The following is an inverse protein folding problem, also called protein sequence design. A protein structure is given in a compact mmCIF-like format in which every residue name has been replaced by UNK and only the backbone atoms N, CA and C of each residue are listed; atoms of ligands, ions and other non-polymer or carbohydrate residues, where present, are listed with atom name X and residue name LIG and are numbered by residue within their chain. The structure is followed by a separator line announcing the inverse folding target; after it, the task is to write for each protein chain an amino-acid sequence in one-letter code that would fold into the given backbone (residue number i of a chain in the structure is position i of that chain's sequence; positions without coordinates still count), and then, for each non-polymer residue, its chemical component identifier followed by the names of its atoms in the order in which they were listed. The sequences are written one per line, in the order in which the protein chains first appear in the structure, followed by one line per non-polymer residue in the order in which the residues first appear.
data_IF_635487781813
#
_entry.id   IF_635487781813
#
_cell.length_a   1.000
_cell.length_b   1.000
_cell.length_c   1.000
_cell.angle_alpha   90.00
_cell.angle_beta   90.00
_cell.angle_gamma   90.00
#
_symmetry.space_group_name_H-M   'P 1'
#
loop_
_entity.id
_entity.type
_entity.pdbx_description
1 polymer ?
#
# COMPACT_ATOMS: atom_id res chain seq x y z
N UNK A 1 2.71 14.88 -10.41
CA UNK A 1 3.97 14.74 -10.36
C UNK A 1 4.18 15.64 -12.11
N UNK A 2 5.42 15.48 -12.23
CA UNK A 2 5.99 15.57 -13.58
C UNK A 2 5.28 14.89 -14.90
N UNK A 3 5.31 14.15 -14.54
CA UNK A 3 4.36 12.95 -15.66
C UNK A 3 3.25 12.39 -15.27
N UNK A 4 2.47 13.98 -13.99
CA UNK A 4 1.10 13.16 -13.87
C UNK A 4 0.70 12.15 -13.18
N UNK A 5 1.52 11.74 -12.73
CA UNK A 5 0.98 10.59 -11.61
C UNK A 5 0.20 11.22 -10.68
N UNK A 6 -0.95 10.17 -10.02
CA UNK A 6 -1.33 11.18 -8.62
C UNK A 6 -1.06 9.87 -7.95
N UNK A 7 -0.34 10.50 -6.21
CA UNK A 7 -0.57 10.14 -5.60
C UNK A 7 -1.42 10.08 -4.20
N UNK A 8 -2.05 9.25 -3.81
CA UNK A 8 -2.82 9.47 -2.81
C UNK A 8 -2.19 8.59 -1.47
N UNK A 9 -2.65 9.20 -0.13
CA UNK A 9 -1.64 8.69 0.87
C UNK A 9 -3.03 9.13 1.91
N UNK A 10 -3.86 7.59 1.94
CA UNK A 10 -4.95 7.20 2.98
C UNK A 10 -4.61 6.43 4.32
N UNK A 11 -5.61 6.87 5.56
CA UNK A 11 -6.01 5.95 6.76
C UNK A 11 -6.24 4.69 6.99
N UNK A 12 -6.94 4.04 5.18
CA UNK A 12 -7.76 2.90 5.15
C UNK A 12 -6.93 1.85 6.01
N UNK A 13 -7.03 1.37 7.03
CA UNK A 13 -6.74 0.62 7.79
C UNK A 13 -7.30 -0.70 8.36
N UNK A 14 -8.79 -0.26 7.40
CA UNK A 14 -9.94 -1.59 7.65
C UNK A 14 -9.88 -2.30 6.40
N UNK A 15 -11.03 -3.49 6.37
CA UNK A 15 -11.15 -4.06 4.80
C UNK A 15 -11.92 -3.14 4.15
N UNK A 16 -13.20 -2.19 4.86
CA UNK A 16 -14.18 -1.70 4.16
C UNK A 16 -13.51 -0.29 3.69
N UNK A 17 -12.73 0.14 5.15
CA UNK A 17 -12.25 1.61 4.65
C UNK A 17 -11.31 1.56 2.86
N UNK A 18 -10.36 0.43 3.19
CA UNK A 18 -9.45 0.40 2.19
C UNK A 18 -10.99 0.00 0.67
N UNK A 19 -11.73 -1.27 0.85
CA UNK A 19 -12.79 -1.25 -0.08
C UNK A 19 -12.94 0.32 -1.02
N UNK A 20 -13.67 0.64 -0.13
CA UNK A 20 -14.26 2.08 -0.17
C UNK A 20 -13.41 3.62 -0.98
N UNK A 21 -12.22 3.50 -0.60
CA UNK A 21 -11.18 4.28 -1.17
C UNK A 21 -10.87 3.72 -2.78
N UNK A 22 -10.79 2.65 -2.59
CA UNK A 22 -10.24 1.72 -3.77
C UNK A 22 -11.58 1.83 -4.63
N UNK A 23 -13.00 1.40 -4.52
CA UNK A 23 -14.23 1.92 -5.23
C UNK A 23 -13.80 2.84 -5.84
N UNK A 24 -14.10 4.05 -4.94
CA UNK A 24 -14.30 5.69 -5.39
C UNK A 24 -12.86 5.87 -6.37
N UNK A 25 -11.63 5.08 -6.12
CA UNK A 25 -10.55 5.92 -7.54
C UNK A 25 -10.97 5.24 -8.57
N UNK A 26 -11.42 3.89 -8.62
CA UNK A 26 -11.90 3.40 -9.62
C UNK A 26 -13.58 3.47 -10.55
N UNK A 27 -14.20 4.61 -9.71
CA UNK A 27 -15.31 5.14 -10.55
C UNK A 27 -14.44 6.68 -10.79
N UNK A 28 -14.08 6.96 -10.51
CA UNK A 28 -13.19 8.44 -10.86
C UNK A 28 -12.02 8.20 -12.42
N UNK A 29 -11.48 6.97 -12.04
CA UNK A 29 -10.21 7.03 -13.03
C UNK A 29 -11.18 6.50 -14.67
N UNK A 30 -10.91 6.93 -15.54
CA UNK A 30 -11.22 6.65 -16.65
C UNK A 30 -10.70 5.21 -17.12
N UNK A 31 -10.06 4.34 -16.43
CA UNK A 31 -9.48 3.03 -16.31
C UNK A 31 -8.50 3.21 -17.49
N UNK A 32 -7.57 4.20 -18.37
CA UNK A 32 -6.38 4.13 -19.23
C UNK A 32 -5.32 4.21 -18.03
N UNK A 33 -5.27 4.54 -16.60
CA UNK A 33 -4.33 4.53 -15.66
C UNK A 33 -4.85 2.78 -15.29
N UNK A 34 -3.11 2.96 -14.82
CA UNK A 34 -2.71 2.12 -13.56
C UNK A 34 -2.87 2.10 -12.36
N UNK A 35 -3.27 1.47 -11.13
CA UNK A 35 -3.68 1.88 -9.60
C UNK A 35 -2.96 0.72 -9.14
N UNK A 36 -1.84 1.16 -8.47
CA UNK A 36 -1.00 0.36 -8.23
C UNK A 36 -0.80 0.79 -6.25
N UNK A 37 -1.45 -0.31 -5.74
CA UNK A 37 -1.72 -0.36 -4.35
C UNK A 37 -0.58 -1.13 -3.32
N UNK A 38 -0.24 0.09 -2.43
CA UNK A 38 0.80 -0.13 -1.28
C UNK A 38 0.12 -0.17 -0.29
N UNK A 39 -0.13 -1.35 0.72
CA UNK A 39 -0.77 -1.36 1.60
C UNK A 39 -0.22 -2.55 2.54
N UNK A 40 -0.29 -2.13 4.05
CA UNK A 40 0.24 -3.40 4.99
C UNK A 40 -1.02 -3.40 6.05
N UNK A 41 -0.40 -4.31 7.42
CA UNK A 41 -1.51 -4.49 8.52
C UNK A 41 -0.51 -4.34 9.78
N UNK A 42 -1.14 -3.76 10.54
CA UNK A 42 -0.40 -3.35 11.99
C UNK A 42 -0.38 -5.03 12.89
N UNK A 43 0.53 -4.88 13.22
CA UNK A 43 0.70 -5.81 13.85
C UNK A 43 -0.02 -5.82 15.63
N UNK A 44 0.21 -7.15 16.54
CA UNK A 44 -0.67 -6.59 17.87
C UNK A 44 -2.10 -6.57 17.77
N UNK A 45 -2.88 -6.95 16.47
CA UNK A 45 -4.25 -6.27 16.23
C UNK A 45 -5.01 -7.35 15.58
N UNK A 46 -6.22 -6.63 15.08
CA UNK A 46 -6.54 -7.88 14.64
C UNK A 46 -6.18 -8.66 13.20
N UNK A 47 -5.68 -9.98 13.08
CA UNK A 47 -5.48 -11.16 12.48
C UNK A 47 -5.94 -10.93 10.85
N UNK A 48 -7.32 -11.13 11.46
CA UNK A 48 -8.79 -11.52 10.59
C UNK A 48 -9.24 -10.41 9.55
N UNK A 49 -8.68 -9.33 9.86
CA UNK A 49 -8.65 -8.49 8.59
C UNK A 49 -7.50 -8.51 7.69
N UNK A 50 -6.18 -9.35 7.94
CA UNK A 50 -5.21 -9.38 6.86
C UNK A 50 -5.20 -10.22 5.19
N UNK A 51 -6.38 -11.16 5.67
CA UNK A 51 -6.24 -11.49 4.28
C UNK A 51 -7.85 -10.81 3.47
N UNK A 52 -8.23 -10.33 4.41
CA UNK A 52 -9.27 -9.82 3.46
C UNK A 52 -8.85 -8.21 3.14
N UNK A 53 -8.17 -8.03 3.76
CA UNK A 53 -7.49 -6.60 2.84
C UNK A 53 -6.76 -6.79 1.98
N UNK A 54 -6.09 -7.83 1.75
CA UNK A 54 -5.02 -8.39 0.00
C UNK A 54 -6.02 -8.87 -0.15
N UNK A 55 -7.05 -9.65 -0.24
CA UNK A 55 -8.43 -9.98 -1.31
C UNK A 55 -8.69 -8.81 -2.03
N UNK A 56 -9.36 -7.40 -1.04
CA UNK A 56 -9.63 -6.33 -1.77
C UNK A 56 -8.82 -5.59 -2.15
N UNK A 57 -7.41 -5.28 -1.89
CA UNK A 57 -6.83 -4.74 -2.64
C UNK A 57 -6.04 -5.20 -3.95
N UNK A 58 -5.89 -7.01 -4.00
CA UNK A 58 -5.59 -7.63 -5.10
C UNK A 58 -6.50 -7.42 -5.89
N UNK A 59 -7.97 -7.81 -5.74
CA UNK A 59 -9.06 -7.05 -6.54
C UNK A 59 -9.31 -6.22 -7.71
N UNK A 60 -9.45 -4.95 -6.51
CA UNK A 60 -9.87 -3.31 -7.51
C UNK A 60 -8.18 -3.18 -7.76
N UNK A 61 -6.89 -3.27 -7.32
CA UNK A 61 -5.43 -2.73 -8.24
C UNK A 61 -5.39 -3.64 -9.03
N UNK A 62 -4.80 -2.84 -9.92
CA UNK A 62 -4.19 -3.33 -11.64
C UNK A 62 -2.38 -4.10 -10.59
N UNK A 63 -1.74 -3.63 -9.72
CA UNK A 63 -0.67 -3.92 -8.86
C UNK A 63 -1.20 -3.91 -7.39
N UNK A 64 -0.58 -4.84 -6.34
CA UNK A 64 -0.62 -4.57 -5.04
C UNK A 64 0.83 -4.87 -4.84
N UNK A 65 1.08 -4.22 -3.78
CA UNK A 65 2.60 -4.17 -3.15
C UNK A 65 2.37 -4.43 -1.55
N UNK A 66 2.42 -5.64 -1.02
CA UNK A 66 2.10 -6.02 0.86
C UNK A 66 3.51 -5.23 1.52
N UNK A 67 3.14 -4.96 2.34
CA UNK A 67 4.29 -3.98 3.12
C UNK A 67 4.44 -4.11 4.30
N UNK A 68 5.57 -3.90 5.28
CA UNK A 68 4.90 -3.77 6.43
C UNK A 68 4.71 -2.04 6.92
N UNK A 69 3.83 -1.91 7.82
CA UNK A 69 2.88 -0.88 8.41
C UNK A 69 3.48 -0.97 9.95
N UNK A 70 2.60 -0.93 11.13
CA UNK A 70 2.77 -0.65 12.61
C UNK A 70 3.01 -2.39 12.87
N UNK A 71 4.16 -3.12 12.70
CA UNK A 71 4.25 -4.23 13.43
C UNK A 71 4.08 -5.23 14.20
N UNK A 72 4.70 -3.87 15.56
CA UNK A 72 4.84 -3.54 16.85
C UNK A 72 5.50 -4.93 16.80
N UNK A 73 5.40 -5.98 17.75
CA UNK A 73 5.82 -7.44 18.10
C UNK A 73 5.97 -8.56 17.46
N UNK A 74 5.14 -8.21 16.38
CA UNK A 74 5.36 -9.68 15.52
C UNK A 74 6.10 -8.96 14.05
N UNK A 75 6.39 -10.17 13.73
CA UNK A 75 7.28 -10.20 12.69
C UNK A 75 6.60 -9.94 11.41
N UNK A 76 6.92 -8.70 10.78
CA UNK A 76 6.36 -8.33 9.32
C UNK A 76 6.24 -8.94 8.46
N UNK A 77 7.30 -10.08 7.95
CA UNK A 77 7.24 -11.06 7.53
C UNK A 77 5.76 -12.15 7.64
N UNK A 78 5.82 -12.48 8.64
CA UNK A 78 4.38 -13.45 8.98
C UNK A 78 3.23 -12.22 8.46
N UNK A 79 3.07 -11.23 9.10
CA UNK A 79 1.82 -10.47 8.60
C UNK A 79 1.51 -10.62 7.61
N UNK A 80 2.76 -10.40 6.31
CA UNK A 80 2.68 -10.19 5.07
C UNK A 80 1.92 -11.90 4.43
N UNK A 81 2.87 -13.04 5.07
CA UNK A 81 2.10 -13.97 4.80
C UNK A 81 0.75 -14.29 5.27
N UNK A 82 -0.03 -13.91 6.55
CA UNK A 82 -0.98 -13.80 6.97
C UNK A 82 -2.16 -12.77 5.55
N UNK A 83 -1.57 -11.86 5.24
CA UNK A 83 -1.97 -11.45 3.98
C UNK A 83 -2.14 -11.84 2.95
N UNK A 84 -1.22 -12.17 2.09
CA UNK A 84 -1.29 -12.97 1.08
C UNK A 84 -2.17 -14.60 1.02
N UNK A 85 -2.81 -14.92 2.14
CA UNK A 85 -3.71 -16.11 2.18
C UNK A 85 -4.85 -16.07 1.22
N UNK A 86 -5.52 -14.07 1.58
CA UNK A 86 -6.22 -13.78 1.30
C UNK A 86 -6.40 -13.53 -0.23
N UNK A 87 -4.90 -13.93 -1.03
CA UNK A 87 -4.88 -13.66 -2.70
C UNK A 87 -5.15 -14.80 -3.17
N UNK A 88 -6.28 -14.61 -4.66
CA UNK A 88 -6.50 -15.58 -5.22
C UNK A 88 -5.95 -16.10 -6.43
N UNK A 89 -5.37 -17.01 -6.62
CA UNK A 89 -4.65 -17.65 -7.74
C UNK A 89 -4.50 -17.07 -8.93
N UNK A 90 -5.72 -15.92 -9.32
CA UNK A 90 -5.84 -15.48 -10.49
C UNK A 90 -4.98 -14.13 -10.21
N UNK A 91 -4.86 -13.79 -8.86
CA UNK A 91 -4.26 -12.20 -8.80
C UNK A 91 -2.83 -12.40 -8.32
N UNK A 92 -1.60 -13.91 -8.50
CA UNK A 92 -0.26 -13.34 -7.66
C UNK A 92 0.11 -12.62 -8.66
N UNK A 93 0.03 -12.60 -10.11
CA UNK A 93 1.18 -12.15 -10.82
C UNK A 93 0.98 -10.69 -10.59
N UNK A 94 0.09 -9.80 -10.03
CA UNK A 94 -0.06 -8.71 -9.95
C UNK A 94 0.17 -8.66 -8.28
N UNK A 95 0.27 -9.35 -7.67
CA UNK A 95 1.06 -8.57 -6.25
C UNK A 95 2.46 -9.53 -5.87
N UNK A 96 2.87 -8.13 -5.25
CA UNK A 96 4.16 -8.54 -4.72
C UNK A 96 4.61 -8.51 -2.90
N UNK A 97 5.38 -8.94 -2.67
CA UNK A 97 5.54 -8.76 -1.38
C UNK A 97 7.20 -7.94 -0.99
N UNK A 98 6.84 -6.76 -0.46
CA UNK A 98 7.99 -5.91 0.08
C UNK A 98 8.21 -5.66 1.48
N UNK A 99 9.47 -5.79 2.78
CA UNK A 99 8.88 -6.30 3.85
C UNK A 99 9.05 -4.28 3.97
N UNK A 100 10.33 -4.01 3.66
CA UNK A 100 10.49 -2.55 4.13
C UNK A 100 9.67 -1.33 3.03
N UNK A 101 8.92 -0.45 3.91
CA UNK A 101 7.88 -0.03 3.50
C UNK A 101 8.70 1.45 2.73
N UNK A 102 9.66 2.02 2.98
CA UNK A 102 10.39 2.77 1.81
C UNK A 102 10.44 2.13 0.77
N UNK A 103 10.80 0.92 0.70
CA UNK A 103 11.44 0.50 -0.68
C UNK A 103 9.91 -0.24 -1.08
N UNK A 104 8.66 -0.30 -0.45
CA UNK A 104 7.78 -0.62 -1.50
C UNK A 104 7.17 0.40 -1.95
N UNK A 105 6.85 1.14 -1.60
CA UNK A 105 6.80 2.83 -2.20
C UNK A 105 7.75 3.47 -2.85
N UNK A 106 8.94 2.92 -3.18
CA UNK A 106 10.07 3.48 -3.78
C UNK A 106 9.51 2.29 -5.16
N UNK A 107 9.01 0.85 -5.41
CA UNK A 107 8.74 -0.29 -6.44
C UNK A 107 7.33 0.73 -6.83
N UNK A 108 6.41 1.45 -6.00
CA UNK A 108 5.17 1.68 -6.64
C UNK A 108 6.21 2.51 -7.52
N UNK A 109 6.76 3.92 -7.04
CA UNK A 109 7.02 4.87 -7.96
C UNK A 109 7.96 4.49 -9.11
N UNK A 110 8.51 4.14 -8.75
CA UNK A 110 9.48 3.46 -10.26
C UNK A 110 8.44 2.76 -11.43
N UNK A 111 7.45 1.85 -10.75
CA UNK A 111 6.21 0.90 -11.24
C UNK A 111 5.19 1.78 -12.41
N UNK A 112 5.26 2.94 -11.50
CA UNK A 112 3.82 4.02 -12.02
C UNK A 112 4.35 4.56 -13.42
N UNK A 113 4.05 4.48 -14.49
CA UNK A 113 3.77 5.63 -16.22
C UNK A 113 3.28 6.34 -15.64
N UNK A 114 3.50 7.78 -16.67
CA UNK A 114 2.73 8.77 -16.71
C UNK A 114 0.91 8.47 -16.75
N UNK A 115 0.48 9.25 -16.05
CA UNK A 115 -1.23 9.21 -15.63
C UNK A 115 -1.16 7.88 -14.56
N UNK A 116 -0.66 7.01 -14.04
CA UNK A 116 -1.08 6.40 -13.13
C UNK A 116 -1.20 6.70 -11.89
N UNK A 117 -2.51 6.17 -11.19
CA UNK A 117 -2.41 6.45 -9.61
C UNK A 117 -1.84 5.76 -8.86
N UNK A 118 -1.00 5.98 -7.57
CA UNK A 118 -0.47 5.42 -6.49
C UNK A 118 -1.37 5.30 -5.06
N UNK A 119 -2.22 4.32 -4.40
CA UNK A 119 -2.30 4.34 -3.53
C UNK A 119 -1.40 3.66 -2.46
N UNK A 120 -1.48 5.03 -1.31
CA UNK A 120 -0.06 4.79 -0.03
C UNK A 120 -1.36 4.06 0.98
N UNK A 121 -2.03 2.75 1.15
CA UNK A 121 -2.88 2.95 3.02
C UNK A 121 -2.32 2.71 3.68
N UNK A 122 -3.09 2.89 4.79
CA UNK A 122 -3.18 1.87 6.13
C UNK A 122 -2.37 3.16 7.15
N UNK A 123 -1.38 3.86 6.89
CA UNK A 123 -1.21 4.97 7.99
C UNK A 123 -1.58 6.23 7.94
N UNK A 124 -1.83 7.16 6.44
CA UNK A 124 -2.64 7.97 6.47
C UNK A 124 -1.27 9.29 6.77
N UNK A 125 -1.95 10.07 7.67
CA UNK A 125 -1.20 11.58 8.52
C UNK A 125 -0.64 10.81 9.44
N UNK A 126 -0.12 9.70 9.87
CA UNK A 126 0.85 8.89 10.60
C UNK A 126 2.03 9.09 10.71
N UNK A 127 3.03 9.77 11.06
CA UNK A 127 4.44 9.99 10.61
C UNK A 127 5.41 9.34 11.56
N UNK A 128 4.70 7.70 11.70
CA UNK A 128 5.83 7.33 12.60
C UNK A 128 5.19 6.02 12.12
N UNK A 129 6.70 5.17 12.17
CA UNK A 129 6.04 3.63 12.58
C UNK A 129 6.73 2.51 13.78
N UNK A 130 6.24 1.93 14.14
CA UNK A 130 6.25 1.39 15.41
C UNK A 130 6.78 -0.14 15.14
N UNK A 131 7.79 -0.66 16.22
CA UNK A 131 8.53 -1.64 16.18
C UNK A 131 8.90 -1.45 16.98
N UNK A 132 8.84 -3.15 17.45
CA UNK A 132 9.50 -3.50 19.17
C UNK A 132 8.98 -2.37 20.05
N UNK A 133 7.85 -1.24 19.81
CA UNK A 133 7.31 -0.30 20.79
C UNK A 133 8.51 1.15 20.92
N UNK A 134 9.07 0.99 19.75
CA UNK A 134 9.83 2.05 19.18
C UNK A 134 9.27 2.86 18.16
N UNK A 135 8.72 3.78 18.23
CA UNK A 135 8.12 5.00 17.19
C UNK A 135 9.09 5.80 16.66
N UNK A 136 9.71 5.03 15.02
CA UNK A 136 11.39 5.63 13.95
C UNK A 136 10.03 6.68 13.10
N UNK A 137 10.90 7.83 12.83
CA UNK A 137 10.00 8.94 12.20
C UNK A 137 10.33 8.02 10.53
N UNK A 138 8.50 7.98 10.22
CA UNK A 138 8.33 7.91 8.84
C UNK A 138 6.98 8.38 8.06
N UNK A 139 7.03 9.06 7.30
CA UNK A 139 5.79 9.83 6.72
C UNK A 139 5.87 9.15 5.18
N UNK A 140 4.50 9.16 5.17
CA UNK A 140 4.52 8.71 3.75
C UNK A 140 4.15 9.26 2.23
N UNK A 141 3.39 10.44 3.09
CA UNK A 141 3.09 11.02 1.92
C UNK A 141 5.33 12.29 1.72
N UNK A 142 5.58 12.15 2.88
CA UNK A 142 7.32 12.94 2.50
C UNK A 142 7.62 12.03 1.56
N UNK A 143 8.13 10.38 1.83
CA UNK A 143 8.53 9.71 0.95
C UNK A 143 8.23 9.79 -0.25
N UNK A 144 6.82 9.34 -1.10
CA UNK A 144 6.28 9.91 -1.88
C UNK A 144 6.36 10.88 -2.72
N UNK A 145 6.27 12.55 -1.98
CA UNK A 145 6.79 13.23 -2.79
C UNK A 145 8.16 13.47 -3.39
N UNK A 146 8.73 13.09 -2.46
CA UNK A 146 10.87 12.78 -2.37
C UNK A 146 10.74 12.03 -3.60
N UNK A 147 10.44 10.84 -3.41
CA UNK A 147 10.52 9.67 -4.44
C UNK A 147 10.20 10.19 -5.89
N UNK A 148 9.12 10.87 -6.35
CA UNK A 148 8.74 10.93 -7.69
C UNK A 148 9.46 12.22 -7.99
N UNK A 149 9.93 13.07 -7.14
CA UNK A 149 10.96 14.15 -7.30
C UNK A 149 12.16 13.88 -8.21
N UNK A 150 12.67 13.12 -6.88
CA UNK A 150 13.90 11.78 -7.56
C UNK A 150 13.84 11.17 -8.97
N UNK A 151 13.13 10.49 -9.17
CA UNK A 151 12.77 9.51 -10.09
C UNK A 151 12.25 10.97 -11.24
N UNK A 152 12.80 12.08 -11.50
CA UNK A 152 12.01 12.61 -12.37
C UNK A 152 10.58 12.15 -12.71
N UNK A 153 9.76 12.16 -12.43
CA UNK A 153 8.25 11.64 -12.40
C UNK A 153 7.10 12.52 -11.72
#
# INVERSE_FOLDING_TARGET
SEDNITAIVDYAHTPDALKNVLETINSVRTKNESLITVVGCGGDRDKGKRPKMAHIASTLSNKVIFTSDNPRTESPESIIEDMEAGVEPQYFNKTLSIVDRKQAIRTACQLAQPNDIILVAGKGHENYQEIDGKRIDFDDFKIVDELLKQLQK
#
